data_IF_152791410768
#
_entry.id   IF_152791410768
#
_cell.length_a   1.000
_cell.length_b   1.000
_cell.length_c   1.000
_cell.angle_alpha   90.00
_cell.angle_beta   90.00
_cell.angle_gamma   90.00
#
_symmetry.space_group_name_H-M   'P 1'
#
loop_
_entity.id
_entity.type
_entity.pdbx_description
1 polymer ?
#
# COMPACT_ATOMS: atom_id res chain seq x y z
N UNK A 1 -28.13 0.98 48.91
CA UNK A 1 -27.84 -0.07 48.12
C UNK A 1 -27.37 0.62 46.51
N UNK A 2 -26.06 1.32 46.63
CA UNK A 2 -25.44 1.66 45.41
C UNK A 2 -25.35 0.37 43.64
N UNK A 3 -25.93 0.63 43.35
CA UNK A 3 -26.13 0.06 41.65
C UNK A 3 -24.84 0.42 40.70
N UNK A 4 -23.81 -0.09 41.34
CA UNK A 4 -22.30 -0.25 40.22
C UNK A 4 -22.76 -0.41 38.87
N UNK A 5 -23.19 0.90 38.10
CA UNK A 5 -23.60 0.54 36.39
C UNK A 5 -22.20 0.26 35.89
N UNK A 6 -21.60 -0.76 35.67
CA UNK A 6 -20.79 -1.45 34.74
C UNK A 6 -21.02 -1.20 33.37
N UNK A 7 -20.14 0.31 32.86
CA UNK A 7 -19.92 0.90 31.68
C UNK A 7 -19.01 -0.07 30.82
N UNK A 8 -19.39 -0.97 30.41
CA UNK A 8 -18.58 -1.82 29.57
C UNK A 8 -18.53 -0.85 28.08
N UNK A 9 -17.29 -0.15 28.51
CA UNK A 9 -16.66 0.33 27.25
C UNK A 9 -16.38 -0.82 26.09
N UNK A 10 -17.26 -1.37 25.31
CA UNK A 10 -17.16 -1.99 23.81
C UNK A 10 -16.54 -1.02 23.14
N UNK A 11 -15.26 -0.96 23.11
CA UNK A 11 -14.53 -0.40 22.20
C UNK A 11 -15.09 -1.19 20.27
N UNK A 12 -15.77 -0.50 19.64
CA UNK A 12 -16.41 -0.55 18.97
C UNK A 12 -15.34 -0.85 17.89
N UNK A 13 -14.61 -1.48 17.55
CA UNK A 13 -13.39 -2.21 16.71
C UNK A 13 -14.25 -1.69 15.39
N UNK A 14 -14.00 -0.57 14.79
CA UNK A 14 -15.35 -0.04 13.10
C UNK A 14 -14.11 -1.21 12.18
N UNK A 15 -14.63 -2.05 11.58
CA UNK A 15 -14.18 -2.71 10.64
C UNK A 15 -14.71 -1.44 9.89
N UNK A 16 -13.10 -1.20 9.40
CA UNK A 16 -12.47 -0.26 7.76
C UNK A 16 -12.35 -0.92 6.22
N UNK A 17 -13.31 -0.66 5.48
CA UNK A 17 -13.07 -1.19 4.30
C UNK A 17 -11.71 -0.32 3.60
N UNK A 18 -10.47 -1.60 3.38
CA UNK A 18 -9.24 -1.25 3.02
C UNK A 18 -9.20 -1.78 1.58
N UNK A 19 -8.55 -0.86 0.76
CA UNK A 19 -8.38 -1.38 -0.76
C UNK A 19 -6.85 -1.01 -0.75
N UNK A 20 -6.08 -1.91 -1.40
CA UNK A 20 -4.40 -1.57 -1.24
C UNK A 20 -4.61 -1.87 -2.83
N UNK A 21 -3.70 -1.38 -3.23
CA UNK A 21 -3.10 -0.67 -4.63
C UNK A 21 -1.75 -0.52 -4.92
N UNK A 22 -0.80 -1.31 -5.71
CA UNK A 22 0.32 -1.21 -5.92
C UNK A 22 1.03 -2.44 -6.90
N UNK A 23 2.46 -2.96 -6.14
CA UNK A 23 3.41 -3.25 -7.14
C UNK A 23 3.55 -4.94 -6.12
N UNK A 24 4.50 -5.57 -6.42
CA UNK A 24 4.75 -6.61 -6.15
C UNK A 24 5.12 -6.80 -4.57
N UNK A 25 5.29 -5.61 -3.97
CA UNK A 25 5.36 -5.78 -2.46
C UNK A 25 3.81 -6.27 -1.64
N UNK A 26 2.98 -5.10 -2.76
CA UNK A 26 1.26 -5.67 -1.84
C UNK A 26 0.71 -7.15 -2.63
N UNK A 27 1.61 -7.18 -3.96
CA UNK A 27 1.19 -8.57 -4.29
C UNK A 27 1.56 -10.03 -3.14
N UNK A 28 2.92 -9.56 -2.44
CA UNK A 28 3.71 -10.67 -1.50
C UNK A 28 3.00 -10.52 -0.45
N UNK A 29 2.38 -9.41 0.26
CA UNK A 29 1.67 -8.72 1.38
C UNK A 29 0.50 -9.49 1.39
N UNK A 30 -0.22 -9.17 0.67
CA UNK A 30 -1.79 -9.80 -0.08
C UNK A 30 -1.30 -11.96 -0.07
N UNK A 31 -0.56 -12.50 -0.46
CA UNK A 31 -0.58 -13.62 -0.31
C UNK A 31 0.20 -14.28 0.50
N UNK A 32 1.47 -13.40 1.15
CA UNK A 32 2.39 -14.31 2.24
C UNK A 32 1.25 -14.28 3.70
N UNK A 33 0.75 -13.29 3.90
CA UNK A 33 0.29 -12.45 4.96
C UNK A 33 -1.38 -12.85 5.37
N UNK A 34 -2.04 -12.24 3.96
CA UNK A 34 -3.57 -12.29 4.00
C UNK A 34 -4.28 -13.44 3.11
N UNK A 35 -3.38 -14.16 2.70
CA UNK A 35 -4.36 -15.53 2.24
C UNK A 35 -4.76 -15.24 0.72
N UNK A 36 -4.93 -13.80 -0.07
CA UNK A 36 -4.92 -14.53 -1.39
C UNK A 36 -4.33 -14.78 -2.43
N UNK A 37 -4.96 -15.84 -3.06
CA UNK A 37 -4.37 -16.07 -4.00
C UNK A 37 -3.99 -15.51 -5.47
N UNK A 38 -2.70 -15.95 -6.36
CA UNK A 38 -2.54 -15.36 -7.43
C UNK A 38 -3.59 -14.99 -8.63
N UNK A 39 -3.92 -14.50 -9.29
CA UNK A 39 -4.48 -14.52 -10.11
C UNK A 39 -3.67 -14.27 -11.60
N UNK A 40 -3.49 -15.04 -12.65
CA UNK A 40 -2.64 -14.80 -14.13
C UNK A 40 -3.35 -13.72 -15.14
N UNK A 41 -2.48 -12.56 -15.21
CA UNK A 41 -2.62 -12.22 -16.25
C UNK A 41 -2.93 -12.49 -17.82
N UNK A 42 -3.49 -12.93 -18.38
CA UNK A 42 -3.72 -13.44 -19.79
C UNK A 42 -3.57 -12.46 -20.99
N UNK A 43 -4.09 -11.14 -20.76
CA UNK A 43 -3.59 -10.53 -21.48
C UNK A 43 -2.65 -9.26 -21.29
N UNK A 44 -1.39 -9.05 -21.19
CA UNK A 44 -0.86 -7.48 -21.02
C UNK A 44 0.41 -7.51 -20.81
N UNK A 45 1.18 -8.26 -21.27
CA UNK A 45 3.03 -8.28 -21.49
C UNK A 45 3.89 -8.14 -20.80
N UNK A 46 3.41 -8.85 -19.36
CA UNK A 46 4.31 -9.39 -18.45
C UNK A 46 3.63 -10.75 -17.73
N UNK A 47 4.65 -11.70 -17.72
CA UNK A 47 4.79 -12.67 -16.84
C UNK A 47 4.91 -12.48 -15.54
N UNK A 48 4.34 -11.65 -14.87
CA UNK A 48 4.03 -11.23 -13.62
C UNK A 48 2.78 -11.62 -12.37
N UNK A 49 3.21 -12.50 -11.95
CA UNK A 49 1.99 -12.83 -11.06
C UNK A 49 1.02 -11.24 -10.67
N UNK A 50 -0.19 -11.56 -10.64
CA UNK A 50 -1.12 -10.56 -9.97
C UNK A 50 -2.20 -11.02 -8.93
N UNK A 51 -2.60 -9.91 -8.17
CA UNK A 51 -3.40 -10.18 -7.35
C UNK A 51 -4.76 -9.26 -7.55
N UNK A 52 -6.07 -9.33 -7.88
CA UNK A 52 -7.18 -8.80 -8.31
C UNK A 52 -8.03 -9.24 -7.12
N UNK A 53 -8.64 -8.70 -6.52
CA UNK A 53 -9.69 -9.35 -5.76
C UNK A 53 -10.96 -9.08 -5.74
N UNK A 54 -12.12 -9.55 -6.43
CA UNK A 54 -13.48 -9.41 -7.47
C UNK A 54 -14.16 -9.19 -5.51
N UNK A 55 -13.57 -9.95 -4.68
CA UNK A 55 -14.19 -9.63 -2.80
C UNK A 55 -13.00 -9.40 -1.94
N UNK A 56 -13.79 -8.80 -0.91
CA UNK A 56 -13.09 -8.34 0.13
C UNK A 56 -12.82 -9.86 0.99
N UNK A 57 -11.73 -9.79 1.30
CA UNK A 57 -11.46 -10.37 3.04
C UNK A 57 -11.42 -10.09 4.37
N UNK A 58 -11.95 -10.46 4.91
CA UNK A 58 -11.56 -10.45 6.39
C UNK A 58 -10.12 -10.42 6.61
N UNK A 59 -9.21 -9.70 7.44
CA UNK A 59 -7.46 -9.71 7.79
C UNK A 59 -7.65 -8.47 9.19
N UNK A 60 -7.16 -9.00 10.16
CA UNK A 60 -6.90 -8.18 11.07
C UNK A 60 -7.81 -6.94 11.54
N UNK A 61 -9.06 -7.21 11.74
CA UNK A 61 -10.32 -6.34 11.92
C UNK A 61 -10.90 -5.83 10.77
N UNK A 62 -10.22 -5.82 9.51
CA UNK A 62 -10.63 -5.04 8.62
C UNK A 62 -10.99 -5.90 7.44
N UNK A 63 -11.84 -5.15 6.33
CA UNK A 63 -12.46 -5.37 4.94
C UNK A 63 -11.34 -5.46 4.13
N UNK A 64 -9.93 -6.57 3.31
CA UNK A 64 -9.49 -5.86 2.58
C UNK A 64 -9.48 -6.44 1.18
N UNK A 65 -9.90 -5.54 0.14
CA UNK A 65 -9.36 -6.01 -1.11
C UNK A 65 -7.96 -5.44 -1.87
N UNK A 66 -8.04 -6.29 -3.05
CA UNK A 66 -6.21 -5.75 -3.61
C UNK A 66 -6.26 -5.79 -5.17
N UNK A 67 -5.22 -4.87 -5.27
CA UNK A 67 -5.34 -4.76 -6.70
C UNK A 67 -3.70 -4.61 -6.69
N UNK A 68 -2.81 -5.77 -7.11
CA UNK A 68 -1.21 -5.49 -7.43
C UNK A 68 -0.74 -6.07 -8.12
N UNK A 69 0.09 -6.12 -8.91
CA UNK A 69 0.68 -6.64 -9.79
C UNK A 69 2.63 -6.79 -9.58
N UNK A 70 3.29 -7.60 -9.36
CA UNK A 70 4.25 -7.97 -9.69
C UNK A 70 5.37 -7.13 -10.74
N UNK A 71 5.99 -6.43 -10.51
CA UNK A 71 7.16 -5.26 -11.32
C UNK A 71 6.25 -4.71 -12.25
N UNK A 72 5.07 -3.95 -11.07
CA UNK A 72 4.21 -2.89 -11.19
C UNK A 72 4.81 -1.21 -11.16
N UNK A 73 4.39 -0.40 -12.41
CA UNK A 73 4.98 0.84 -12.30
C UNK A 73 3.65 1.70 -12.62
N UNK A 74 3.59 2.94 -12.25
CA UNK A 74 2.55 3.93 -12.65
C UNK A 74 2.18 3.83 -14.03
N UNK A 75 3.09 3.43 -15.17
CA UNK A 75 2.79 3.07 -16.24
C UNK A 75 1.85 1.80 -16.56
N UNK A 76 1.74 0.62 -15.53
CA UNK A 76 0.94 -0.69 -15.53
C UNK A 76 -0.16 0.10 -15.19
N UNK A 77 -0.69 0.81 -14.69
CA UNK A 77 -1.85 1.32 -14.01
C UNK A 77 -2.12 2.39 -15.53
N UNK A 78 -1.99 2.52 -16.63
CA UNK A 78 -2.47 3.51 -17.72
C UNK A 78 -3.60 2.70 -17.85
N UNK A 79 -4.65 3.89 -18.90
CA UNK A 79 -5.95 3.83 -19.07
C UNK A 79 -6.16 2.89 -20.10
N UNK A 80 -7.07 1.94 -20.45
CA UNK A 80 -6.98 0.68 -21.36
C UNK A 80 -6.25 -0.52 -20.99
N UNK A 81 -5.14 -0.64 -20.18
CA UNK A 81 -5.35 -1.92 -19.40
C UNK A 81 -5.95 -2.66 -18.16
N UNK A 82 -6.02 -4.18 -18.34
CA UNK A 82 -6.37 -4.88 -17.81
C UNK A 82 -6.81 -4.11 -15.68
N UNK A 83 -5.72 -3.93 -15.44
CA UNK A 83 -4.98 -4.06 -14.02
C UNK A 83 -5.79 -2.50 -13.71
N UNK A 84 -5.87 -2.00 -14.21
CA UNK A 84 -6.58 -0.30 -14.65
C UNK A 84 -8.22 -0.70 -14.17
N UNK A 85 -8.50 -1.04 -15.05
CA UNK A 85 -9.76 -1.33 -15.21
C UNK A 85 -10.08 -2.08 -13.89
N UNK A 86 -9.50 -2.76 -13.39
CA UNK A 86 -9.51 -3.91 -12.28
C UNK A 86 -9.60 -2.50 -10.58
N UNK A 87 -8.88 -1.73 -10.75
CA UNK A 87 -8.47 -0.85 -10.13
C UNK A 87 -10.19 0.16 -10.01
N UNK A 88 -10.78 0.47 -11.21
CA UNK A 88 -11.40 1.60 -11.26
C UNK A 88 -12.81 0.65 -10.81
N UNK A 89 -13.06 -0.52 -10.90
CA UNK A 89 -13.57 -1.58 -10.92
C UNK A 89 -14.46 -1.24 -8.91
N UNK A 90 -13.14 -1.75 -8.28
CA UNK A 90 -13.06 -1.97 -7.43
C UNK A 90 -13.58 -0.32 -6.61
N UNK A 91 -12.55 0.61 -6.89
CA UNK A 91 -13.08 1.57 -6.40
C UNK A 91 -14.64 2.70 -6.15
N UNK A 92 -15.04 2.05 -7.83
CA UNK A 92 -16.45 2.48 -7.91
C UNK A 92 -17.36 1.55 -7.19
N UNK A 93 -17.14 0.24 -6.45
CA UNK A 93 -17.92 -0.28 -5.72
C UNK A 93 -17.57 -0.33 -4.22
N UNK A 94 -16.68 0.49 -4.00
CA UNK A 94 -16.30 0.67 -2.26
C UNK A 94 -17.04 1.80 -1.97
N UNK A 95 -17.44 1.61 -0.74
CA UNK A 95 -18.33 2.62 0.32
C UNK A 95 -17.66 3.45 0.65
N UNK A 96 -18.39 5.10 1.09
CA UNK A 96 -17.88 6.21 1.42
C UNK A 96 -16.66 6.17 2.33
N UNK A 97 -15.93 6.53 2.57
CA UNK A 97 -14.78 7.09 3.67
C UNK A 97 -13.93 5.35 3.50
N UNK A 98 -14.03 4.22 2.88
CA UNK A 98 -12.92 3.11 2.69
C UNK A 98 -11.66 3.84 2.15
N UNK A 99 -10.65 3.60 2.94
CA UNK A 99 -9.21 3.80 3.04
C UNK A 99 -8.59 3.24 2.02
N UNK A 100 -7.81 3.49 1.12
CA UNK A 100 -7.50 3.29 -0.24
C UNK A 100 -5.91 3.68 0.58
N UNK A 101 -4.99 2.34 0.20
CA UNK A 101 -3.34 2.74 -0.02
C UNK A 101 -3.04 2.39 -0.84
N UNK A 102 -1.97 3.42 -1.53
CA UNK A 102 -1.12 3.32 -2.35
C UNK A 102 0.21 3.31 -2.18
N UNK A 103 0.51 1.99 -2.56
CA UNK A 103 1.77 1.69 -2.72
C UNK A 103 2.66 1.32 -3.51
N UNK A 104 3.38 2.35 -4.76
CA UNK A 104 4.38 2.08 -5.42
C UNK A 104 5.11 2.78 -5.75
N UNK A 105 6.31 2.74 -6.72
CA UNK A 105 7.57 3.90 -6.67
C UNK A 105 8.79 2.82 -6.20
N UNK A 106 8.72 1.54 -5.73
CA UNK A 106 10.44 0.53 -6.28
C UNK A 106 10.66 1.01 -7.02
N UNK A 107 9.72 0.57 -8.03
CA UNK A 107 10.10 0.44 -9.76
C UNK A 107 10.54 1.61 -10.41
N UNK A 108 9.71 2.73 -9.60
CA UNK A 108 9.58 3.33 -10.12
C UNK A 108 10.52 5.00 -9.51
N UNK A 109 11.30 4.95 -9.01
CA UNK A 109 12.21 5.49 -8.08
C UNK A 109 12.43 6.89 -8.76
N UNK A 110 12.90 6.88 -10.29
CA UNK A 110 13.14 8.06 -11.33
C UNK A 110 11.73 8.90 -12.11
N UNK A 111 10.12 8.65 -12.04
CA UNK A 111 9.23 8.64 -12.44
C UNK A 111 8.08 8.78 -10.91
N UNK A 112 8.44 9.46 -10.02
CA UNK A 112 7.45 10.37 -8.98
C UNK A 112 6.65 11.10 -9.61
N UNK A 113 6.64 11.68 -10.65
CA UNK A 113 5.38 12.84 -11.54
C UNK A 113 4.23 11.23 -11.86
N UNK A 114 4.75 10.16 -12.39
CA UNK A 114 3.81 9.87 -13.14
C UNK A 114 3.01 9.03 -12.05
N UNK A 115 3.55 8.58 -10.96
CA UNK A 115 2.93 7.67 -9.31
C UNK A 115 2.11 9.17 -9.05
N UNK A 116 2.52 10.52 -8.95
CA UNK A 116 1.26 11.07 -8.36
C UNK A 116 0.47 11.99 -9.24
N UNK A 117 0.52 11.93 -10.55
CA UNK A 117 -0.41 11.58 -11.53
C UNK A 117 -1.43 10.84 -11.16
N UNK A 118 -0.53 9.73 -11.00
CA UNK A 118 -1.99 8.14 -11.34
C UNK A 118 -2.58 8.51 -10.12
N UNK A 119 -2.12 8.86 -8.48
CA UNK A 119 -2.67 9.53 -7.46
C UNK A 119 -3.83 9.75 -7.37
N UNK A 120 -3.57 11.32 -7.87
CA UNK A 120 -4.20 12.43 -7.98
C UNK A 120 -5.36 11.68 -9.02
N UNK A 121 -5.91 11.27 -10.10
CA UNK A 121 -6.14 10.88 -11.27
C UNK A 121 -7.76 10.24 -10.05
N UNK A 122 -7.08 9.52 -9.65
CA UNK A 122 -7.96 8.31 -8.51
C UNK A 122 -8.15 9.20 -7.63
N UNK A 123 -7.98 10.20 -6.82
CA UNK A 123 -8.56 10.93 -6.19
C UNK A 123 -9.34 11.95 -6.48
N UNK A 124 -9.39 12.36 -7.25
CA UNK A 124 -10.59 13.23 -8.25
C UNK A 124 -11.23 12.37 -8.66
N UNK A 125 -11.28 11.43 -9.35
CA UNK A 125 -12.57 10.49 -10.09
C UNK A 125 -13.34 9.71 -8.44
N UNK A 126 -12.44 9.27 -7.36
CA UNK A 126 -13.38 9.13 -6.21
C UNK A 126 -13.21 9.69 -4.95
N UNK A 127 -13.84 10.89 -5.11
CA UNK A 127 -13.75 12.44 -3.92
C UNK A 127 -14.04 11.73 -2.29
N UNK A 128 -15.45 10.71 -2.63
CA UNK A 128 -15.43 10.13 -1.32
C UNK A 128 -14.56 8.91 -0.80
N UNK A 129 -14.08 8.50 -1.51
CA UNK A 129 -12.51 7.64 -0.54
C UNK A 129 -11.46 8.58 -0.06
N UNK A 130 -10.96 7.59 1.29
CA UNK A 130 -9.63 8.50 1.48
C UNK A 130 -8.47 7.71 0.96
N UNK A 131 -7.50 8.73 -0.01
CA UNK A 131 -6.11 8.47 -0.27
C UNK A 131 -5.28 8.23 0.48
N UNK A 132 -4.24 7.07 0.68
CA UNK A 132 -2.93 7.54 1.23
C UNK A 132 -1.39 6.80 0.55
N UNK A 133 -1.25 8.00 -0.11
CA UNK A 133 0.30 7.43 -0.46
C UNK A 133 1.05 6.99 0.76
N UNK A 134 1.35 5.74 0.63
CA UNK A 134 2.31 4.85 1.71
C UNK A 134 4.08 5.30 1.36
N UNK A 135 4.99 5.84 2.10
CA UNK A 135 6.27 6.01 1.52
C UNK A 135 6.76 5.06 1.50
N UNK A 136 7.82 4.18 0.84
CA UNK A 136 8.63 3.25 0.08
C UNK A 136 9.81 2.94 1.00
N UNK A 137 9.46 1.65 1.32
CA UNK A 137 10.94 1.55 2.18
C UNK A 137 12.07 0.85 1.20
N UNK A 138 13.45 1.01 2.01
CA UNK A 138 14.37 0.69 1.72
C UNK A 138 15.11 -0.59 0.86
N UNK A 139 15.66 -1.07 0.21
CA UNK A 139 16.51 -2.37 -0.52
C UNK A 139 17.45 -3.21 0.59
N UNK A 140 17.91 -4.10 0.31
CA UNK A 140 18.75 -5.11 0.48
C UNK A 140 20.06 -4.70 -0.60
N UNK A 141 20.78 -3.04 -0.81
CA UNK A 141 21.71 -2.99 -1.99
C UNK A 141 23.05 -3.51 -2.53
N UNK A 142 23.24 -4.56 -1.83
CA UNK A 142 24.29 -5.68 -1.81
C UNK A 142 23.36 -6.80 -3.03
N UNK A 143 22.03 -7.18 -3.05
CA UNK A 143 21.28 -7.83 -3.80
C UNK A 143 20.28 -7.18 -4.59
N UNK A 144 20.27 -6.02 -5.22
CA UNK A 144 19.20 -5.46 -5.95
C UNK A 144 20.05 -4.12 -6.61
N UNK A 145 20.14 -3.91 -8.01
CA UNK A 145 20.54 -2.65 -8.69
C UNK A 145 20.03 -1.06 -7.65
N UNK A 146 18.86 -1.53 -7.30
CA UNK A 146 18.00 -0.21 -6.76
C UNK A 146 18.96 0.69 -5.60
N UNK A 147 19.10 1.58 -5.60
CA UNK A 147 19.85 2.35 -4.48
C UNK A 147 18.78 3.01 -3.64
N UNK A 148 19.53 2.92 -2.14
CA UNK A 148 18.14 3.51 -1.25
C UNK A 148 18.07 4.97 -1.17
N UNK A 149 18.80 6.05 -1.60
CA UNK A 149 19.31 7.44 -1.50
C UNK A 149 18.19 7.87 -3.15
N UNK A 150 18.21 6.81 -4.35
CA UNK A 150 17.16 6.75 -4.89
C UNK A 150 15.64 7.36 -4.30
N UNK A 151 15.23 5.61 -3.28
CA UNK A 151 14.11 5.22 -2.46
C UNK A 151 13.88 6.92 -1.81
N UNK A 152 14.71 7.24 -0.96
CA UNK A 152 14.91 8.50 0.13
C UNK A 152 14.38 9.63 -0.64
N UNK A 153 15.30 9.88 -2.42
CA UNK A 153 14.63 11.44 -2.94
C UNK A 153 13.91 10.86 -3.60
N UNK A 154 13.02 9.53 -3.57
CA UNK A 154 10.87 9.25 -4.15
C UNK A 154 10.13 9.92 -3.63
N UNK A 155 10.96 9.51 -1.83
CA UNK A 155 9.69 9.63 -0.75
C UNK A 155 9.74 11.11 -0.48
N UNK A 156 10.82 11.95 -0.53
CA UNK A 156 10.60 13.57 -0.63
C UNK A 156 9.81 13.98 -1.69
N UNK A 157 10.33 13.75 -2.64
CA UNK A 157 9.50 14.17 -3.62
C UNK A 157 8.06 13.89 -4.07
N UNK A 158 7.69 12.40 -3.33
CA UNK A 158 6.16 12.55 -3.36
C UNK A 158 5.54 12.78 -2.09
N UNK A 159 5.87 13.36 -0.98
CA UNK A 159 5.60 13.87 0.00
C UNK A 159 5.12 15.42 -0.44
N UNK A 160 6.55 16.15 -1.14
CA UNK A 160 5.98 17.36 -1.68
C UNK A 160 5.12 17.71 -2.42
N UNK A 161 5.05 16.38 -3.52
CA UNK A 161 3.82 16.66 -4.66
C UNK A 161 2.14 16.05 -3.85
N UNK A 162 2.47 15.25 -3.50
CA UNK A 162 1.36 14.81 -2.18
C UNK A 162 0.45 16.41 -1.67
N UNK A 163 1.18 17.45 -0.80
CA UNK A 163 1.29 17.89 -0.36
C UNK A 163 0.36 18.64 -0.95
N UNK A 164 1.25 19.36 -2.07
CA UNK A 164 1.01 20.32 -3.36
C UNK A 164 -0.20 19.66 -4.45
N UNK A 165 -0.88 18.56 -4.20
CA UNK A 165 -1.90 17.95 -5.27
C UNK A 165 -3.42 18.24 -4.89
N UNK A 166 -3.32 19.52 -4.35
CA UNK A 166 -4.81 20.05 -4.28
C UNK A 166 -6.38 19.33 -4.18
N UNK A 167 -5.77 17.71 -3.57
CA UNK A 167 -6.68 16.98 -3.76
C UNK A 167 -7.23 16.47 -1.91
N UNK A 168 -8.03 16.99 -0.99
CA UNK A 168 -8.19 17.08 0.20
C UNK A 168 -8.59 15.48 0.43
N UNK A 169 -8.81 14.20 -0.20
CA UNK A 169 -8.85 13.12 0.28
C UNK A 169 -7.68 12.31 -0.53
N UNK A 170 -6.48 12.78 -0.61
CA UNK A 170 -5.43 12.15 -0.72
C UNK A 170 -4.25 13.01 0.32
N UNK A 171 -3.66 12.22 0.60
CA UNK A 171 -2.45 12.51 1.85
C UNK A 171 -1.14 11.35 1.74
N UNK A 172 0.22 12.07 2.21
CA UNK A 172 1.02 11.38 2.48
C UNK A 172 1.11 10.78 3.91
N UNK A 173 1.57 9.32 3.72
CA UNK A 173 1.76 8.73 5.12
C UNK A 173 3.19 7.91 5.22
N UNK A 174 3.89 8.09 5.96
CA UNK A 174 5.22 7.52 6.38
C UNK A 174 4.93 6.84 7.35
N UNK A 175 5.13 5.47 6.64
CA UNK A 175 5.78 4.08 7.80
C UNK A 175 7.47 4.29 8.26
N UNK A 176 8.07 4.96 8.04
CA UNK A 176 9.23 5.14 8.24
C UNK A 176 9.87 5.51 9.61
N UNK A 177 10.88 5.53 9.82
CA UNK A 177 11.27 6.13 11.46
C UNK A 177 12.22 7.22 10.84
N UNK A 178 11.69 8.52 11.14
CA UNK A 178 12.35 9.64 10.15
C UNK A 178 12.56 9.47 8.54
N UNK A 179 13.70 9.75 8.34
CA UNK A 179 14.41 9.50 6.69
C UNK A 179 14.66 8.49 6.20
N UNK A 180 14.74 7.30 7.52
CA UNK A 180 15.70 6.02 7.31
C UNK A 180 14.82 4.98 6.59
N UNK A 181 14.79 4.56 5.40
CA UNK A 181 14.01 4.21 4.36
C UNK A 181 13.87 2.40 4.90
N UNK A 182 15.04 1.86 5.68
CA UNK A 182 15.50 0.64 6.16
C UNK A 182 14.83 0.20 7.58
N UNK A 183 14.33 0.86 8.17
CA UNK A 183 13.54 1.28 9.66
C UNK A 183 12.24 2.04 9.64
N UNK A 184 11.27 0.97 9.94
CA UNK A 184 9.70 1.19 9.73
C UNK A 184 9.43 1.72 11.56
N UNK A 185 8.45 2.36 11.70
CA UNK A 185 7.75 2.30 13.00
C UNK A 185 6.22 1.15 12.92
N UNK A 186 6.56 0.21 13.93
CA UNK A 186 5.71 -0.88 13.50
C UNK A 186 4.86 -1.20 14.84
N UNK A 187 3.68 -1.05 15.37
CA UNK A 187 3.42 -1.38 16.69
C UNK A 187 4.00 0.04 17.85
N UNK A 188 4.46 1.34 17.19
CA UNK A 188 5.56 2.01 18.46
C UNK A 188 6.78 1.96 18.69
N UNK A 189 7.26 0.96 17.73
CA UNK A 189 8.42 0.37 17.32
C UNK A 189 9.39 0.57 16.42
N UNK A 190 10.45 0.48 16.55
CA UNK A 190 11.73 0.73 14.54
C UNK A 190 11.83 -0.54 14.96
N UNK A 191 11.64 -1.09 13.88
CA UNK A 191 11.80 -2.22 13.14
C UNK A 191 13.10 -2.13 11.69
N UNK A 192 14.24 -2.50 11.91
CA UNK A 192 15.02 -2.82 10.46
C UNK A 192 14.76 -3.40 9.50
N UNK A 193 13.47 -2.99 8.49
CA UNK A 193 12.58 -3.46 7.86
C UNK A 193 13.76 -4.43 6.79
N UNK A 194 14.81 -3.97 6.81
CA UNK A 194 15.45 -4.68 6.04
C UNK A 194 16.43 -5.99 6.37
N UNK A 195 16.32 -6.36 7.42
CA UNK A 195 16.58 -7.89 8.16
C UNK A 195 15.59 -8.78 7.61
N UNK A 196 14.47 -8.54 7.21
CA UNK A 196 13.20 -9.18 7.03
C UNK A 196 12.96 -9.12 5.60
N UNK A 197 13.86 -8.89 4.59
CA UNK A 197 13.83 -9.19 3.25
C UNK A 197 14.37 -10.68 2.90
N UNK A 198 13.69 -11.21 1.84
CA UNK A 198 13.69 -12.07 1.10
C UNK A 198 14.98 -12.65 0.47
N UNK A 199 15.93 -13.50 -0.37
CA UNK A 199 17.26 -13.45 -0.89
C UNK A 199 17.24 -12.45 -1.78
N UNK A 200 16.57 -11.86 -2.60
CA UNK A 200 16.50 -10.72 -3.90
C UNK A 200 16.56 -9.40 -3.16
N UNK A 201 16.48 -9.44 -1.94
CA UNK A 201 16.53 -8.03 -1.45
C UNK A 201 16.33 -7.28 -1.56
N UNK A 202 14.50 -7.20 -2.44
CA UNK A 202 13.72 -6.55 -2.82
C UNK A 202 12.09 -7.13 -2.03
N UNK A 203 11.96 -8.27 -1.81
CA UNK A 203 10.44 -8.50 -1.28
C UNK A 203 10.68 -8.85 0.20
N UNK A 204 9.92 -8.94 0.73
CA UNK A 204 9.99 -9.37 2.41
C UNK A 204 9.44 -10.80 2.74
N UNK A 205 10.11 -11.55 4.05
CA UNK A 205 9.83 -12.54 4.62
C UNK A 205 8.28 -12.61 4.69
N UNK A 206 7.24 -13.31 5.27
CA UNK A 206 6.02 -13.35 5.78
C UNK A 206 6.07 -12.36 6.95
N UNK A 207 7.16 -12.31 8.17
CA UNK A 207 7.16 -11.87 9.06
C UNK A 207 7.40 -10.27 8.60
N UNK A 208 8.32 -9.85 7.62
CA UNK A 208 8.42 -8.79 7.02
C UNK A 208 7.47 -7.90 6.85
N UNK A 209 6.70 -8.37 6.31
CA UNK A 209 4.83 -8.35 5.98
C UNK A 209 4.20 -8.22 6.86
N UNK A 210 4.13 -8.44 7.98
CA UNK A 210 3.56 -8.60 9.10
C UNK A 210 3.91 -7.19 10.27
N UNK A 211 5.51 -6.64 10.00
CA UNK A 211 5.62 -5.47 10.53
C UNK A 211 5.30 -4.46 9.71
N UNK A 212 5.36 -4.37 8.46
CA UNK A 212 5.07 -3.58 6.98
C UNK A 212 3.16 -3.42 7.16
N UNK A 213 2.76 -4.59 7.63
CA UNK A 213 1.34 -4.33 7.48
C UNK A 213 0.84 -3.85 9.08
N UNK A 214 1.75 -3.95 10.06
CA UNK A 214 1.28 -3.33 11.46
C UNK A 214 1.60 -1.84 11.11
N UNK A 215 2.70 -1.22 10.58
CA UNK A 215 3.34 -0.01 10.16
C UNK A 215 2.45 0.71 9.32
N UNK A 216 1.43 0.36 8.51
CA UNK A 216 0.19 0.71 7.63
C UNK A 216 -0.93 1.02 8.05
N UNK A 217 -1.50 0.03 9.21
CA UNK A 217 -2.76 -0.02 9.91
C UNK A 217 -2.85 1.54 10.78
N UNK A 218 -1.94 1.16 11.23
CA UNK A 218 -1.44 2.25 11.88
C UNK A 218 -1.73 4.18 11.39
N UNK A 219 -2.30 4.03 10.11
CA UNK A 219 -2.15 4.98 10.10
C UNK A 219 -3.87 5.01 8.57
N UNK A 220 -4.49 3.72 9.26
CA UNK A 220 -5.93 3.93 8.43
C UNK A 220 -6.72 4.45 9.62
#
# INVERSE_FOLDING_TARGET
MNKFIFLCLLSLIISKHVVLIGDSRFVGMANLLMGFSYSTIINGGGTGSNIRSTSARSFDGHSIQVTAQVSASSYTFKSGTDIYKSVHYQLKNSVAGTVVLLWLGINDTNAVQSTIDFYKNLAKAYPTLIFKAVSVTGVNQSKTWIKNDSVKNFNSQLQAKVKSAGCSNLSYVSILSGTDVNTIIAGGKKVAIVNYMSGDGLHYTKEGYSFLWKAMKSKI
#
